data_IF_217283141884
#
_entry.id   IF_217283141884
#
_cell.length_a   1.000
_cell.length_b   1.000
_cell.length_c   1.000
_cell.angle_alpha   90.00
_cell.angle_beta   90.00
_cell.angle_gamma   90.00
#
_symmetry.space_group_name_H-M   'P 1'
#
loop_
_entity.id
_entity.type
_entity.pdbx_description
1 polymer ?
#
# COMPACT_ATOMS: atom_id res chain seq x y z
N UNK A 1 -26.96 -5.60 -23.82
CA UNK A 1 -26.96 -4.08 -22.72
C UNK A 1 -26.79 -4.42 -21.17
N UNK A 2 -25.24 -5.30 -21.20
CA UNK A 2 -25.24 -5.50 -19.95
C UNK A 2 -23.31 -5.21 -20.01
N UNK A 3 -23.04 -3.89 -19.18
CA UNK A 3 -21.77 -3.61 -18.71
C UNK A 3 -21.19 -4.60 -17.82
N UNK A 4 -20.09 -5.28 -17.77
CA UNK A 4 -19.24 -5.65 -16.75
C UNK A 4 -18.03 -5.15 -16.24
N UNK A 5 -17.74 -4.63 -15.18
CA UNK A 5 -16.41 -4.45 -14.47
C UNK A 5 -16.03 -5.28 -13.64
N UNK A 6 -14.15 -5.33 -14.05
CA UNK A 6 -13.35 -6.11 -13.46
C UNK A 6 -13.02 -4.88 -12.35
N UNK A 7 -13.13 -6.02 -11.38
CA UNK A 7 -13.09 -5.65 -10.13
C UNK A 7 -11.53 -5.54 -9.50
N UNK A 8 -10.82 -5.81 -10.04
CA UNK A 8 -9.30 -5.28 -9.85
C UNK A 8 -8.40 -4.51 -10.46
N UNK A 9 -8.89 -4.08 -11.93
CA UNK A 9 -8.49 -3.18 -12.98
C UNK A 9 -9.28 -2.28 -13.61
N UNK A 10 -10.84 -2.19 -13.10
CA UNK A 10 -12.13 -1.23 -13.17
C UNK A 10 -11.99 -1.72 -14.69
N UNK A 11 -11.87 -2.29 -15.83
CA UNK A 11 -11.49 -2.63 -16.80
C UNK A 11 -13.58 -2.50 -17.36
N UNK A 12 -13.87 -2.36 -18.29
CA UNK A 12 -15.19 -2.26 -18.55
C UNK A 12 -15.85 -3.25 -19.78
N UNK A 13 -16.33 -4.10 -19.55
CA UNK A 13 -16.73 -5.20 -20.56
C UNK A 13 -18.19 -4.91 -21.02
N UNK A 14 -18.33 -4.30 -22.57
CA UNK A 14 -19.35 -4.49 -23.49
C UNK A 14 -20.09 -4.93 -24.03
N UNK A 15 -21.28 -5.58 -23.71
CA UNK A 15 -22.05 -7.05 -25.03
C UNK A 15 -21.93 -6.62 -26.17
N UNK A 16 -22.12 -4.70 -26.42
CA UNK A 16 -22.71 -4.63 -27.59
C UNK A 16 -21.55 -4.49 -28.45
N UNK A 17 -20.36 -4.05 -27.87
CA UNK A 17 -19.10 -3.65 -28.34
C UNK A 17 -18.10 -4.68 -28.89
N UNK A 18 -18.32 -6.01 -28.25
CA UNK A 18 -17.91 -7.21 -27.83
C UNK A 18 -18.67 -8.33 -28.97
N UNK A 19 -17.93 -9.06 -29.19
CA UNK A 19 -18.55 -10.28 -30.49
C UNK A 19 -19.23 -11.24 -30.22
N UNK A 20 -19.16 -11.46 -28.27
CA UNK A 20 -19.31 -12.76 -27.68
C UNK A 20 -20.34 -11.89 -26.37
N UNK A 21 -21.46 -12.48 -25.69
CA UNK A 21 -22.23 -12.13 -24.83
C UNK A 21 -21.54 -13.12 -23.71
N UNK A 22 -21.52 -12.16 -22.09
CA UNK A 22 -21.15 -12.59 -21.07
C UNK A 22 -20.59 -13.60 -20.62
N UNK A 23 -22.11 -14.43 -21.11
CA UNK A 23 -22.84 -15.61 -20.67
C UNK A 23 -22.58 -16.68 -21.45
N UNK A 24 -21.57 -16.50 -23.03
CA UNK A 24 -21.27 -17.36 -23.69
C UNK A 24 -19.65 -17.59 -23.35
N UNK A 25 -18.96 -16.46 -22.92
CA UNK A 25 -17.61 -16.54 -22.67
C UNK A 25 -17.02 -17.59 -21.83
N UNK A 26 -16.06 -18.72 -22.40
CA UNK A 26 -15.36 -19.65 -21.28
C UNK A 26 -15.27 -19.46 -20.25
N UNK A 27 -15.19 -20.60 -19.37
CA UNK A 27 -14.60 -20.41 -17.96
C UNK A 27 -13.37 -19.83 -17.51
N UNK A 28 -12.41 -19.95 -18.61
CA UNK A 28 -11.13 -20.05 -18.43
C UNK A 28 -10.78 -18.22 -18.99
N UNK A 29 -12.39 -17.54 -19.42
CA UNK A 29 -11.73 -16.34 -19.53
C UNK A 29 -11.40 -15.79 -18.51
N UNK A 30 -9.87 -14.88 -19.13
CA UNK A 30 -9.25 -13.94 -17.75
C UNK A 30 -9.18 -12.70 -18.31
N UNK A 31 -9.38 -11.39 -17.69
CA UNK A 31 -9.47 -10.00 -17.63
C UNK A 31 -7.80 -9.60 -18.67
N UNK A 32 -8.33 -8.77 -20.00
CA UNK A 32 -6.58 -8.46 -20.94
C UNK A 32 -5.82 -7.97 -20.06
N UNK A 33 -6.15 -7.22 -19.18
CA UNK A 33 -5.59 -6.10 -18.32
C UNK A 33 -4.66 -6.44 -16.73
N UNK A 34 -5.06 -7.01 -16.06
CA UNK A 34 -4.84 -7.79 -14.76
C UNK A 34 -5.08 -9.22 -14.71
N UNK A 35 -4.93 -10.03 -15.48
CA UNK A 35 -5.21 -11.51 -15.55
C UNK A 35 -5.79 -12.23 -14.74
N UNK A 36 -7.04 -11.56 -14.43
CA UNK A 36 -7.91 -11.66 -13.21
C UNK A 36 -9.22 -12.65 -14.02
N UNK A 37 -9.11 -13.85 -13.42
CA UNK A 37 -10.33 -14.76 -13.60
C UNK A 37 -11.76 -14.26 -13.78
N UNK A 38 -12.91 -14.59 -14.69
CA UNK A 38 -14.03 -14.47 -14.59
C UNK A 38 -15.02 -13.94 -13.16
N UNK A 39 -14.64 -14.36 -12.15
CA UNK A 39 -14.94 -14.33 -10.93
C UNK A 39 -15.16 -13.24 -10.21
N UNK A 40 -13.67 -12.49 -10.87
CA UNK A 40 -13.91 -11.04 -10.26
C UNK A 40 -14.42 -9.68 -10.85
N UNK A 41 -15.76 -10.22 -11.76
CA UNK A 41 -16.31 -9.35 -12.69
C UNK A 41 -17.51 -9.17 -12.11
N UNK A 42 -18.27 -7.88 -12.08
CA UNK A 42 -19.25 -7.50 -11.52
C UNK A 42 -20.13 -6.50 -12.83
N UNK A 43 -21.43 -6.95 -12.79
CA UNK A 43 -22.48 -6.18 -13.48
C UNK A 43 -22.83 -5.06 -13.43
N UNK A 44 -22.71 -4.04 -13.63
CA UNK A 44 -23.02 -2.50 -13.72
C UNK A 44 -24.63 -2.83 -13.59
N UNK A 45 -25.41 -2.37 -12.20
CA UNK A 45 -26.61 -2.27 -12.47
C UNK A 45 -27.51 -2.98 -11.91
N UNK A 46 -27.13 -4.29 -11.26
CA UNK A 46 -26.93 -5.61 -10.54
C UNK A 46 -27.16 -4.74 -9.12
N UNK A 47 -28.27 -4.47 -8.33
CA UNK A 47 -27.81 -4.51 -6.99
C UNK A 47 -26.57 -5.66 -6.44
N UNK A 48 -25.79 -5.37 -5.50
CA UNK A 48 -24.96 -6.27 -5.19
C UNK A 48 -26.08 -7.73 -4.13
N UNK A 49 -26.24 -8.92 -4.95
CA UNK A 49 -26.99 -9.44 -4.61
C UNK A 49 -25.47 -10.23 -3.22
N UNK A 50 -25.95 -9.73 -2.12
CA UNK A 50 -24.59 -10.22 -1.13
C UNK A 50 -25.69 -12.14 -0.49
N UNK A 51 -24.94 -12.68 -1.56
CA UNK A 51 -25.62 -14.04 -1.41
C UNK A 51 -24.36 -15.00 -1.51
N UNK A 52 -23.56 -15.18 -0.15
CA UNK A 52 -22.93 -16.28 0.25
C UNK A 52 -22.13 -17.45 -0.88
N UNK A 53 -20.63 -17.05 -0.67
CA UNK A 53 -19.86 -18.46 -0.58
C UNK A 53 -19.04 -17.90 0.46
N UNK A 54 -19.06 -16.93 1.53
CA UNK A 54 -18.14 -17.18 2.78
C UNK A 54 -18.45 -18.35 3.29
N UNK A 55 -18.11 -19.47 2.53
CA UNK A 55 -18.36 -20.93 3.63
C UNK A 55 -16.85 -20.60 4.65
N UNK A 56 -17.37 -20.22 5.69
CA UNK A 56 -17.44 -20.75 7.49
C UNK A 56 -15.81 -21.13 7.18
N UNK A 57 -15.55 -20.52 7.50
CA UNK A 57 -13.66 -20.58 8.46
C UNK A 57 -13.51 -19.65 10.05
N UNK A 58 -15.08 -19.69 10.32
CA UNK A 58 -15.39 -19.26 11.76
C UNK A 58 -15.21 -20.47 12.68
N UNK A 59 -13.85 -20.89 12.55
CA UNK A 59 -13.47 -21.71 13.37
C UNK A 59 -13.54 -20.28 14.84
N UNK A 60 -13.98 -20.39 15.84
CA UNK A 60 -14.01 -19.84 16.94
C UNK A 60 -12.71 -20.55 17.46
N UNK A 61 -11.33 -19.76 17.36
CA UNK A 61 -10.43 -19.95 18.05
C UNK A 61 -10.60 -18.99 19.18
N UNK A 62 -11.20 -19.84 20.50
CA UNK A 62 -10.12 -19.12 21.57
C UNK A 62 -9.09 -18.87 21.78
N UNK A 63 -9.17 -17.08 20.83
CA UNK A 63 -8.40 -16.21 20.80
C UNK A 63 -7.88 -16.25 22.50
N UNK A 64 -7.69 -16.67 23.26
CA UNK A 64 -6.72 -16.66 25.04
C UNK A 64 -5.98 -15.05 24.54
N UNK A 65 -5.89 -14.06 23.77
CA UNK A 65 -5.22 -13.43 23.44
C UNK A 65 -5.61 -12.12 24.42
N UNK A 66 -5.19 -11.63 25.46
CA UNK A 66 -5.75 -10.33 25.89
C UNK A 66 -5.50 -9.23 25.40
N UNK A 67 -6.87 -8.44 24.47
CA UNK A 67 -6.54 -7.82 23.79
C UNK A 67 -5.69 -6.14 24.35
N UNK A 68 -5.99 -5.94 25.76
CA UNK A 68 -5.37 -5.15 26.46
C UNK A 68 -3.92 -5.14 27.14
N UNK A 69 -3.57 -6.39 25.85
CA UNK A 69 -1.72 -6.22 26.44
C UNK A 69 -0.93 -5.38 25.88
N UNK A 70 -0.19 -4.31 27.05
CA UNK A 70 0.23 -3.36 26.83
C UNK A 70 1.63 -3.34 26.72
N UNK A 71 2.43 -4.29 27.02
CA UNK A 71 3.56 -5.25 27.38
C UNK A 71 4.25 -6.23 26.67
N UNK A 72 5.31 -6.75 25.69
CA UNK A 72 5.28 -7.78 25.70
C UNK A 72 6.80 -8.26 26.16
N UNK A 73 7.61 -9.53 26.36
CA UNK A 73 8.76 -9.33 26.52
C UNK A 73 9.16 -9.90 25.02
N UNK A 74 8.81 -10.62 24.05
CA UNK A 74 9.41 -10.88 22.64
C UNK A 74 9.21 -9.53 22.21
N UNK A 75 8.17 -8.59 21.89
CA UNK A 75 8.12 -7.61 21.10
C UNK A 75 8.03 -5.99 21.66
N UNK A 76 9.28 -5.83 21.98
CA UNK A 76 10.30 -4.22 22.43
C UNK A 76 9.33 -3.51 21.94
N UNK A 77 8.68 -3.24 20.85
CA UNK A 77 7.92 -1.81 19.99
C UNK A 77 7.11 -2.15 20.07
N UNK A 78 5.98 -3.16 21.09
CA UNK A 78 4.37 -2.80 20.87
C UNK A 78 3.84 -2.07 22.13
N UNK A 79 4.75 -1.11 22.78
CA UNK A 79 4.17 -0.33 23.18
C UNK A 79 4.27 0.90 22.77
N UNK A 80 5.62 0.99 22.01
CA UNK A 80 5.40 2.05 20.72
C UNK A 80 4.45 2.21 19.93
N UNK A 81 3.89 1.37 19.21
CA UNK A 81 3.09 1.20 18.15
C UNK A 81 1.57 1.37 19.12
N UNK A 82 0.93 0.86 20.37
CA UNK A 82 0.09 1.78 21.03
C UNK A 82 0.49 3.11 21.45
N UNK A 83 1.26 3.65 21.61
CA UNK A 83 1.24 4.91 21.76
C UNK A 83 1.04 5.51 20.20
N UNK A 84 1.92 5.52 19.83
CA UNK A 84 1.43 5.87 18.34
C UNK A 84 -0.12 5.87 17.59
N UNK A 85 -0.49 4.72 17.98
CA UNK A 85 -1.79 4.49 17.73
C UNK A 85 -2.92 5.48 18.37
N UNK A 86 -3.17 5.60 19.45
CA UNK A 86 -3.85 6.00 20.62
C UNK A 86 -3.78 8.02 20.40
N UNK A 87 -2.17 8.32 20.34
CA UNK A 87 -2.01 9.67 20.15
C UNK A 87 -2.10 10.40 18.60
N UNK A 88 -2.15 9.03 17.50
CA UNK A 88 -2.06 9.20 16.19
C UNK A 88 -0.78 10.46 16.05
N UNK A 89 0.18 10.51 16.39
CA UNK A 89 1.69 11.52 16.40
C UNK A 89 3.19 10.20 16.54
N UNK A 90 4.05 10.37 15.81
CA UNK A 90 4.90 10.26 15.82
C UNK A 90 6.01 9.86 17.16
N UNK A 91 6.50 9.18 17.56
CA UNK A 91 7.02 8.97 18.68
C UNK A 91 8.77 9.64 18.54
N UNK A 92 9.06 9.25 17.11
CA UNK A 92 10.07 9.97 16.42
C UNK A 92 9.63 10.79 15.56
N UNK A 93 10.57 12.03 15.52
CA UNK A 93 10.58 12.87 14.44
C UNK A 93 11.40 12.91 13.44
N UNK A 94 12.61 12.27 12.76
CA UNK A 94 13.82 12.35 12.25
C UNK A 94 13.45 13.51 11.40
N UNK A 95 12.44 14.11 10.78
CA UNK A 95 12.46 15.08 9.46
C UNK A 95 11.88 16.50 10.60
N UNK A 96 11.44 16.50 11.45
CA UNK A 96 10.86 17.54 11.94
C UNK A 96 11.83 17.94 13.16
N UNK A 97 12.82 17.85 13.12
CA UNK A 97 13.84 17.76 14.63
C UNK A 97 13.36 19.57 14.81
N UNK A 98 13.43 20.18 16.10
CA UNK A 98 13.22 21.35 16.33
C UNK A 98 14.49 21.61 16.79
N UNK A 99 15.31 20.62 16.61
CA UNK A 99 16.96 21.07 16.89
C UNK A 99 17.25 22.53 15.73
N UNK A 100 18.09 23.66 16.27
CA UNK A 100 18.71 24.64 14.93
C UNK A 100 19.28 23.38 13.60
N UNK A 101 19.16 23.44 12.19
CA UNK A 101 19.36 22.43 11.67
C UNK A 101 20.79 23.93 10.58
N UNK A 102 21.56 23.66 9.94
CA UNK A 102 22.23 24.54 9.52
C UNK A 102 21.78 24.86 7.91
N UNK A 103 21.68 26.03 8.28
CA UNK A 103 21.15 26.57 6.72
C UNK A 103 22.27 26.79 5.95
N UNK A 104 21.89 27.22 4.31
CA UNK A 104 22.96 27.51 3.46
C UNK A 104 23.29 29.11 3.99
N UNK A 105 23.11 29.66 4.49
CA UNK A 105 23.07 31.47 4.93
C UNK A 105 24.06 31.12 6.33
N UNK A 106 24.09 29.77 6.49
CA UNK A 106 25.05 30.04 7.98
C UNK A 106 26.08 28.68 7.34
N UNK A 107 26.25 28.94 5.76
CA UNK A 107 27.81 28.21 5.33
C UNK A 107 28.67 29.41 4.62
N UNK A 108 29.54 29.90 5.14
CA UNK A 108 30.15 30.86 4.51
C UNK A 108 31.22 30.09 3.74
N UNK A 109 31.12 30.15 2.24
CA UNK A 109 32.28 29.57 1.02
C UNK A 109 33.13 30.58 0.73
N UNK A 110 34.10 30.36 1.23
CA UNK A 110 35.44 31.34 0.99
C UNK A 110 35.84 31.69 -0.75
N UNK A 111 36.02 32.34 -1.90
CA UNK A 111 35.82 32.55 -2.71
C UNK A 111 36.98 31.22 -4.02
N UNK A 112 38.33 31.41 -2.97
CA UNK A 112 39.32 30.53 -2.82
C UNK A 112 38.89 28.82 -2.76
N UNK A 113 38.17 28.44 -2.08
CA UNK A 113 37.78 27.14 -1.75
C UNK A 113 37.36 25.93 -2.81
N UNK A 114 36.87 26.69 -3.73
CA UNK A 114 36.22 26.14 -4.78
C UNK A 114 36.65 25.89 -6.25
N UNK A 115 38.27 26.52 -6.22
CA UNK A 115 39.06 27.32 -6.74
C UNK A 115 40.10 26.25 -7.79
N UNK A 116 40.20 24.77 -6.48
CA UNK A 116 40.96 23.87 -7.04
C UNK A 116 40.07 22.73 -6.77
N UNK A 117 39.78 21.79 -8.11
CA UNK A 117 39.49 20.51 -7.87
C UNK A 117 39.91 19.60 -6.63
N UNK A 118 39.40 18.85 -6.21
CA UNK A 118 39.68 18.30 -4.85
C UNK A 118 40.81 17.26 -5.33
N UNK A 119 42.51 16.58 -4.75
CA UNK A 119 42.70 15.72 -5.39
C UNK A 119 42.14 14.53 -5.26
N UNK A 120 42.71 13.30 -5.96
CA UNK A 120 41.91 11.93 -6.30
C UNK A 120 42.62 11.53 -5.00
N UNK A 121 42.07 10.51 -4.64
CA UNK A 121 42.41 9.40 -3.35
C UNK A 121 43.93 8.50 -3.61
N UNK A 122 44.42 8.78 -5.04
CA UNK A 122 45.64 7.79 -5.35
C UNK A 122 46.76 8.74 -5.89
N UNK A 123 46.72 10.15 -5.62
CA UNK A 123 47.59 11.12 -5.87
C UNK A 123 48.01 11.37 -4.94
N UNK A 124 49.76 11.39 -5.22
CA UNK A 124 50.61 12.05 -3.90
C UNK A 124 50.31 13.88 -3.62
N UNK A 125 50.23 13.76 -2.45
CA UNK A 125 50.26 15.32 -1.36
C UNK A 125 51.54 15.87 -1.46
#
# INVERSE_FOLDING_TARGET
MAVYVCAVCDTEYDEDKESARWNDLPSDFTCPVCDSGKAFWRRVGAEPDISEDIQEATKERDLSFDIRKTEDSHESYLVDIHTMAESGQSIIEPMQTRKPVISWEDILIQGAQLAQIPLNHDDQV
#
